data_IF_128208811257
#
_entry.id   IF_128208811257
#
_cell.length_a   1.000
_cell.length_b   1.000
_cell.length_c   1.000
_cell.angle_alpha   90.00
_cell.angle_beta   90.00
_cell.angle_gamma   90.00
#
_symmetry.space_group_name_H-M   'P 1'
#
loop_
_entity.id
_entity.type
_entity.pdbx_description
1 polymer ?
#
# COMPACT_ATOMS: atom_id res chain seq x y z
N UNK A 1 26.55 8.37 -2.67
CA UNK A 1 24.88 7.38 -2.79
C UNK A 1 23.91 8.27 -1.25
N UNK A 2 22.79 8.73 -2.13
CA UNK A 2 21.70 9.39 -1.38
C UNK A 2 21.27 8.03 -0.16
N UNK A 3 21.09 8.38 1.17
CA UNK A 3 21.05 7.28 1.78
C UNK A 3 19.50 7.39 2.38
N UNK A 4 18.66 5.90 2.27
CA UNK A 4 17.30 6.03 2.60
C UNK A 4 17.04 5.09 4.11
N UNK A 5 16.03 5.77 4.93
CA UNK A 5 15.52 4.90 5.66
C UNK A 5 14.01 4.35 5.29
N UNK A 6 14.12 2.95 5.29
CA UNK A 6 12.97 2.87 4.37
C UNK A 6 12.41 1.96 5.97
N UNK A 7 10.83 2.38 6.26
CA UNK A 7 9.99 1.49 7.59
C UNK A 7 9.06 0.64 6.76
N UNK A 8 8.41 -0.41 7.86
CA UNK A 8 7.97 -1.27 7.15
C UNK A 8 8.63 -2.12 6.53
N UNK A 9 10.13 -2.57 6.41
CA UNK A 9 10.37 -3.55 4.95
C UNK A 9 10.06 -4.66 4.98
N UNK A 10 9.79 -5.03 6.45
CA UNK A 10 9.16 -6.80 6.08
C UNK A 10 7.53 -6.70 5.67
N UNK A 11 7.23 -5.65 5.19
CA UNK A 11 5.78 -5.81 4.55
C UNK A 11 5.83 -6.08 3.48
N UNK A 12 4.66 -6.30 2.99
CA UNK A 12 4.84 -7.05 1.45
C UNK A 12 5.27 -5.83 0.33
N UNK A 13 4.84 -4.72 -0.01
CA UNK A 13 5.62 -3.63 -0.50
C UNK A 13 7.25 -3.27 0.01
N UNK A 14 7.66 -3.40 1.15
CA UNK A 14 8.51 -3.38 1.72
C UNK A 14 9.59 -3.95 1.04
N UNK A 15 9.92 -5.50 0.94
CA UNK A 15 10.23 -7.11 0.49
C UNK A 15 10.30 -6.25 -1.23
N UNK A 16 9.26 -5.74 -1.91
CA UNK A 16 9.33 -5.16 -3.66
C UNK A 16 10.25 -3.99 -3.65
N UNK A 17 9.99 -2.86 -2.73
CA UNK A 17 11.46 -1.75 -2.43
C UNK A 17 12.75 -2.30 -1.98
N UNK A 18 12.92 -3.10 -1.12
CA UNK A 18 14.30 -3.89 -1.39
C UNK A 18 15.16 -4.23 -2.30
N UNK A 19 14.25 -5.49 -2.87
CA UNK A 19 14.58 -5.54 -3.79
C UNK A 19 15.51 -3.77 -5.11
N UNK A 20 14.25 -3.32 -5.38
CA UNK A 20 14.76 -2.25 -6.54
C UNK A 20 15.41 -1.37 -5.91
N UNK A 21 15.38 -0.66 -4.44
CA UNK A 21 16.37 0.33 -3.83
C UNK A 21 17.77 -0.02 -3.71
N UNK A 22 17.72 -1.33 -3.02
CA UNK A 22 18.90 -1.47 -2.31
C UNK A 22 20.63 -1.40 -3.22
N UNK A 23 20.67 -1.98 -4.53
CA UNK A 23 21.72 -1.74 -5.09
C UNK A 23 21.79 0.22 -6.03
N UNK A 24 20.79 0.80 -5.61
CA UNK A 24 20.90 2.21 -6.44
C UNK A 24 21.02 3.08 -5.18
N UNK A 25 21.02 2.56 -4.02
CA UNK A 25 20.60 3.62 -2.80
C UNK A 25 21.47 2.94 -1.50
N UNK A 26 22.25 4.08 -0.62
CA UNK A 26 22.55 3.33 0.98
C UNK A 26 20.94 3.28 1.67
N UNK A 27 20.20 1.74 1.40
CA UNK A 27 19.36 1.72 2.42
C UNK A 27 18.94 1.01 3.62
N UNK A 28 18.96 1.51 4.71
CA UNK A 28 18.42 1.53 6.17
C UNK A 28 17.13 0.80 6.16
N UNK A 29 17.06 -0.37 6.13
CA UNK A 29 15.46 -1.07 6.08
C UNK A 29 15.31 -1.14 7.97
N UNK A 30 14.08 -1.00 8.31
CA UNK A 30 13.67 -0.97 9.38
C UNK A 30 12.40 -1.66 9.85
N UNK A 31 11.80 -2.35 10.81
CA UNK A 31 10.50 -3.06 11.29
C UNK A 31 10.28 -2.85 12.40
N UNK A 32 8.85 -3.30 12.94
CA UNK A 32 8.52 -3.12 14.39
C UNK A 32 9.04 -4.80 14.58
N UNK A 33 9.24 -5.91 14.23
CA UNK A 33 10.31 -6.74 15.09
C UNK A 33 11.50 -7.09 14.03
N UNK A 34 12.18 -7.50 15.22
CA UNK A 34 13.77 -7.80 14.22
C UNK A 34 13.89 -8.45 13.91
N UNK A 35 14.79 -8.50 12.56
CA UNK A 35 14.48 -9.58 11.90
C UNK A 35 16.13 -9.60 10.91
N UNK A 36 16.49 -10.61 10.15
CA UNK A 36 18.13 -10.89 9.69
C UNK A 36 18.20 -9.23 8.59
N UNK A 37 19.34 -8.60 8.98
CA UNK A 37 19.22 -7.38 8.14
C UNK A 37 18.37 -6.15 7.88
N UNK A 38 17.58 -6.12 9.34
CA UNK A 38 16.64 -4.86 9.88
C UNK A 38 16.81 -4.60 10.86
N UNK A 39 16.72 -3.44 11.15
CA UNK A 39 16.78 -2.75 12.46
C UNK A 39 15.27 -2.28 13.01
N UNK A 40 15.18 -3.40 14.57
CA UNK A 40 14.18 -2.62 14.81
C UNK A 40 13.71 -1.14 15.03
N UNK A 41 12.70 -1.16 14.45
CA UNK A 41 12.00 0.21 14.97
C UNK A 41 10.44 0.68 14.79
N UNK A 42 10.15 0.62 15.76
CA UNK A 42 8.73 0.96 16.16
C UNK A 42 8.16 2.32 15.62
N UNK A 43 7.77 2.93 14.79
CA UNK A 43 7.52 4.00 14.53
C UNK A 43 6.84 5.37 15.62
N UNK A 44 5.88 4.12 15.97
CA UNK A 44 5.47 5.07 17.27
C UNK A 44 5.89 5.36 18.94
N UNK A 45 7.23 5.34 18.44
CA UNK A 45 8.35 5.93 19.87
C UNK A 45 9.47 6.52 19.47
N UNK A 46 8.65 7.61 19.67
CA UNK A 46 8.93 9.15 19.13
C UNK A 46 10.64 9.17 19.55
N UNK A 47 11.27 8.69 20.42
CA UNK A 47 12.72 8.58 21.01
C UNK A 47 13.27 7.69 19.86
N UNK A 48 12.72 6.38 19.83
CA UNK A 48 13.27 5.67 18.91
C UNK A 48 13.31 6.36 17.09
N UNK A 49 12.25 6.98 16.65
CA UNK A 49 12.75 7.28 15.65
C UNK A 49 13.59 8.66 15.69
N UNK A 50 13.63 9.71 16.77
CA UNK A 50 14.15 10.79 16.74
C UNK A 50 15.54 10.07 17.07
N UNK A 51 16.38 9.29 17.35
CA UNK A 51 17.74 8.59 17.70
C UNK A 51 17.80 8.10 16.68
N UNK A 52 16.61 7.59 16.03
CA UNK A 52 17.74 6.51 14.50
C UNK A 52 17.37 7.44 13.56
N UNK A 53 16.81 9.09 13.30
CA UNK A 53 17.12 9.64 12.31
C UNK A 53 18.56 10.22 12.44
N UNK A 54 18.74 10.84 13.73
CA UNK A 54 19.92 11.32 13.88
C UNK A 54 21.27 10.00 13.90
N UNK A 55 21.23 9.41 13.92
CA UNK A 55 21.86 7.97 13.87
C UNK A 55 22.59 7.91 12.44
N UNK A 56 21.41 7.48 11.85
CA UNK A 56 21.64 7.54 9.96
C UNK A 56 21.34 8.74 9.23
N UNK A 57 20.83 10.11 9.63
CA UNK A 57 20.97 11.22 9.09
C UNK A 57 20.62 10.64 7.55
N UNK A 58 19.12 10.07 7.22
CA UNK A 58 18.89 9.72 5.54
C UNK A 58 18.59 11.28 4.99
N UNK A 59 18.63 10.73 3.42
CA UNK A 59 18.23 12.31 3.40
C UNK A 59 16.71 11.90 2.34
N UNK A 60 16.22 10.58 2.85
CA UNK A 60 14.96 10.28 2.02
C UNK A 60 14.46 9.30 3.34
N UNK A 61 13.24 9.59 3.89
CA UNK A 61 12.48 8.39 4.79
C UNK A 61 11.14 8.14 3.81
N UNK A 62 11.33 6.47 3.47
CA UNK A 62 9.91 5.83 2.96
C UNK A 62 9.32 5.31 3.88
N UNK A 63 7.98 5.63 4.11
CA UNK A 63 7.22 5.03 5.40
C UNK A 63 6.13 4.66 4.95
N UNK A 64 6.52 3.12 4.80
CA UNK A 64 5.60 2.03 4.62
C UNK A 64 5.10 1.36 5.90
N UNK A 65 5.67 1.83 6.99
CA UNK A 65 4.33 1.20 8.61
C UNK A 65 3.37 1.63 8.73
N UNK A 66 2.30 0.67 8.67
CA UNK A 66 0.75 1.63 9.00
C UNK A 66 0.41 -0.52 9.27
N UNK A 67 -0.56 -0.35 10.51
CA UNK A 67 -1.86 -1.20 10.83
C UNK A 67 -2.84 -0.91 9.28
N UNK A 68 -2.76 -2.05 8.45
CA UNK A 68 -3.37 -2.36 7.60
C UNK A 68 -4.63 -3.10 7.27
N UNK A 69 -5.01 -4.20 8.38
CA UNK A 69 -5.71 -4.74 8.72
C UNK A 69 -7.66 -3.78 9.32
N UNK A 70 -8.01 -3.93 8.02
CA UNK A 70 -9.25 -2.82 8.39
C UNK A 70 -10.01 -3.45 9.11
N UNK A 71 -10.59 -4.48 9.26
CA UNK A 71 -11.56 -5.22 10.66
C UNK A 71 -10.92 -4.90 11.98
N UNK A 72 -9.09 -5.32 11.97
CA UNK A 72 -8.51 -4.98 13.61
C UNK A 72 -8.39 -3.46 13.72
N UNK A 73 -8.35 -2.44 12.56
CA UNK A 73 -8.31 -1.24 13.11
C UNK A 73 -9.95 -0.84 13.42
N UNK A 74 -10.97 -1.70 13.08
CA UNK A 74 -12.26 -0.77 13.84
C UNK A 74 -12.21 -1.87 14.92
N UNK A 75 -11.56 -2.99 15.13
CA UNK A 75 -11.64 -3.77 16.86
C UNK A 75 -10.88 -2.66 18.13
N UNK A 76 -9.25 -1.95 17.04
CA UNK A 76 -8.74 -1.29 18.03
C UNK A 76 -8.28 0.21 17.30
N UNK A 77 -9.39 0.87 17.51
CA UNK A 77 -9.29 2.39 16.42
C UNK A 77 -8.12 3.56 17.43
N UNK A 78 -7.55 3.06 18.91
CA UNK A 78 -6.52 3.76 19.41
C UNK A 78 -5.37 3.34 19.06
N UNK A 79 -5.02 2.06 18.56
CA UNK A 79 -3.91 1.27 17.70
C UNK A 79 -3.74 1.67 16.36
N UNK A 80 -4.75 2.09 16.12
CA UNK A 80 -4.88 1.80 14.62
C UNK A 80 -5.01 3.66 14.04
N UNK A 81 -5.26 4.74 15.22
CA UNK A 81 -4.60 6.20 15.24
C UNK A 81 -3.45 6.14 15.56
N UNK A 82 -2.48 5.62 16.86
CA UNK A 82 -1.16 5.60 17.52
C UNK A 82 -0.15 4.87 16.13
N UNK A 83 -0.26 4.11 15.64
CA UNK A 83 0.35 3.55 14.23
C UNK A 83 0.34 4.29 13.25
N UNK A 84 -0.84 4.72 12.61
CA UNK A 84 -1.17 5.54 10.99
C UNK A 84 -1.51 6.55 11.36
N UNK A 85 -1.12 7.23 12.62
CA UNK A 85 -0.98 8.76 12.51
C UNK A 85 -0.01 9.08 13.07
N UNK A 86 0.34 9.01 14.48
CA UNK A 86 1.11 9.00 15.29
C UNK A 86 2.21 8.81 15.51
N UNK A 87 3.10 7.65 14.41
CA UNK A 87 4.03 7.09 13.99
C UNK A 87 4.50 8.41 13.13
N UNK A 88 3.16 8.60 11.62
CA UNK A 88 3.78 9.16 10.82
C UNK A 88 4.18 10.96 10.90
N UNK A 89 3.49 11.56 12.03
CA UNK A 89 3.64 12.42 13.15
C UNK A 89 5.17 12.81 13.65
N UNK A 90 5.07 10.87 14.32
CA UNK A 90 6.94 11.41 15.06
C UNK A 90 7.69 11.34 13.85
N UNK A 91 7.88 10.89 12.74
CA UNK A 91 8.61 10.77 11.69
C UNK A 91 8.67 12.52 11.51
N UNK A 92 7.65 12.79 10.78
CA UNK A 92 7.37 14.49 10.10
C UNK A 92 8.40 15.17 11.35
N UNK A 93 8.16 15.30 12.39
CA UNK A 93 8.54 16.36 13.38
C UNK A 93 9.61 15.99 13.68
N UNK A 94 10.77 15.16 13.64
CA UNK A 94 11.81 14.72 13.55
C UNK A 94 12.93 14.57 12.10
N UNK A 95 12.48 14.98 11.44
CA UNK A 95 12.81 14.44 9.94
C UNK A 95 12.39 15.99 9.03
N UNK A 96 13.35 16.44 8.20
CA UNK A 96 13.38 17.72 7.74
C UNK A 96 13.94 17.03 5.74
N UNK A 97 14.19 16.24 5.52
CA UNK A 97 14.64 15.57 4.35
C UNK A 97 13.38 15.20 3.66
N UNK A 98 13.19 14.34 2.52
CA UNK A 98 12.29 14.06 1.91
C UNK A 98 11.44 12.80 2.25
N UNK A 99 9.91 13.10 2.71
CA UNK A 99 9.06 11.95 3.39
C UNK A 99 8.34 11.54 2.19
N UNK A 100 8.32 9.99 1.48
CA UNK A 100 7.78 9.33 0.69
C UNK A 100 6.71 8.41 2.08
N UNK A 101 5.34 9.24 2.23
CA UNK A 101 4.36 8.36 2.55
C UNK A 101 3.24 7.79 1.76
N UNK A 102 3.09 6.12 1.85
CA UNK A 102 2.18 5.74 1.18
C UNK A 102 0.92 5.43 2.26
N UNK A 103 -0.22 6.06 1.55
CA UNK A 103 -1.46 6.28 1.91
C UNK A 103 -2.29 5.18 0.88
N UNK A 104 -3.93 5.53 1.10
CA UNK A 104 -4.45 4.36 1.11
C UNK A 104 -5.62 5.50 0.38
N UNK A 105 -6.45 4.66 -0.81
CA UNK A 105 -8.02 4.78 -1.48
C UNK A 105 -8.69 5.00 -0.06
N UNK A 106 -8.62 4.28 0.97
CA UNK A 106 -9.95 4.33 1.79
C UNK A 106 -9.95 5.43 2.67
N UNK A 107 -9.25 6.46 2.31
CA UNK A 107 -9.55 7.94 2.53
C UNK A 107 -10.95 8.61 1.57
N UNK A 108 -11.34 8.08 0.93
CA UNK A 108 -12.75 8.03 0.32
C UNK A 108 -13.71 7.38 0.60
N UNK A 109 -15.24 7.63 0.31
CA UNK A 109 -16.01 6.74 0.73
C UNK A 109 -16.51 5.45 -0.23
N UNK A 110 -15.79 5.92 -1.52
CA UNK A 110 -16.45 4.74 -2.37
C UNK A 110 -17.77 4.84 -2.58
N UNK A 111 -18.33 5.93 -2.73
CA UNK A 111 -19.69 6.13 -3.60
C UNK A 111 -19.61 6.21 -5.00
N UNK A 112 -18.66 7.34 -5.48
CA UNK A 112 -18.24 7.82 -6.95
C UNK A 112 -16.94 7.76 -7.75
N UNK A 113 -16.36 6.74 -7.04
CA UNK A 113 -15.05 6.72 -7.76
C UNK A 113 -15.44 5.81 -9.11
N UNK A 114 -13.88 6.02 -10.10
CA UNK A 114 -12.90 6.45 -9.25
C UNK A 114 -12.50 8.01 -9.01
N UNK A 115 -11.84 8.01 -7.86
CA UNK A 115 -10.92 9.42 -7.50
C UNK A 115 -10.02 9.75 -7.86
N UNK A 116 -9.83 10.97 -8.17
CA UNK A 116 -8.34 12.16 -8.36
C UNK A 116 -7.97 12.47 -6.91
N UNK A 117 -6.83 13.38 -6.72
CA UNK A 117 -5.98 13.56 -6.15
C UNK A 117 -6.58 14.60 -5.24
N UNK A 118 -7.75 15.98 -6.02
CA UNK A 118 -8.78 16.72 -5.90
C UNK A 118 -9.86 16.31 -5.62
N UNK A 119 -10.59 15.15 -5.22
CA UNK A 119 -11.76 14.74 -4.82
C UNK A 119 -12.04 14.60 -3.48
N UNK A 120 -12.86 15.06 -3.11
CA UNK A 120 -12.87 14.98 -1.51
C UNK A 120 -13.26 14.00 -0.82
N UNK A 121 -12.61 13.89 0.50
CA UNK A 121 -12.06 12.75 1.26
C UNK A 121 -12.90 12.70 2.11
N UNK A 122 -13.05 11.56 2.51
CA UNK A 122 -14.82 11.09 3.33
C UNK A 122 -14.73 10.00 3.76
N UNK A 123 -13.88 9.29 4.91
CA UNK A 123 -13.30 8.01 4.60
C UNK A 123 -14.59 7.51 5.83
N UNK A 124 -14.84 6.00 5.41
CA UNK A 124 -16.11 5.46 5.70
C UNK A 124 -15.58 4.42 7.10
N UNK A 125 -13.93 4.44 7.80
CA UNK A 125 -13.54 3.28 8.53
C UNK A 125 -12.66 4.06 8.98
N UNK A 126 -12.03 3.47 10.71
CA UNK A 126 -11.40 3.50 11.09
C UNK A 126 -10.02 3.82 10.67
N UNK A 127 -9.95 2.83 9.98
CA UNK A 127 -8.12 2.70 9.22
C UNK A 127 -8.09 3.83 8.25
N UNK A 128 -9.39 4.32 6.82
CA UNK A 128 -9.92 5.47 6.57
C UNK A 128 -9.16 6.58 6.70
N UNK A 129 -9.93 6.96 8.18
CA UNK A 129 -9.69 8.65 8.74
C UNK A 129 -8.53 8.32 9.55
N UNK A 130 -7.57 6.96 9.93
CA UNK A 130 -6.21 7.37 10.41
C UNK A 130 -5.38 7.55 9.25
N UNK A 131 -5.72 6.96 8.43
CA UNK A 131 -4.56 7.33 6.93
C UNK A 131 -4.89 8.85 6.66
N UNK A 132 -6.25 9.30 7.01
CA UNK A 132 -6.21 10.92 6.39
C UNK A 132 -6.01 11.65 7.33
N UNK A 133 -5.91 11.28 8.70
CA UNK A 133 -5.21 12.62 9.38
C UNK A 133 -3.97 11.90 9.11
N UNK A 134 -3.15 11.14 9.02
CA UNK A 134 -1.86 11.07 8.23
C UNK A 134 -1.69 12.28 7.12
N UNK A 135 -2.20 11.75 6.11
CA UNK A 135 -2.02 12.67 5.22
C UNK A 135 -2.15 14.55 5.15
N UNK A 136 -3.13 14.85 5.75
CA UNK A 136 -3.36 16.06 6.32
C UNK A 136 -2.37 16.71 7.08
N UNK A 137 -1.56 15.99 8.32
CA UNK A 137 -0.53 16.38 8.90
C UNK A 137 0.86 16.51 8.39
N UNK A 138 1.06 15.59 7.28
CA UNK A 138 2.08 15.51 6.53
C UNK A 138 1.90 16.84 5.33
N UNK A 139 0.82 17.25 4.94
CA UNK A 139 0.40 17.86 3.83
C UNK A 139 0.49 19.52 4.53
N UNK A 140 0.23 19.72 5.93
CA UNK A 140 0.36 21.12 6.54
C UNK A 140 1.63 21.37 6.97
N UNK A 141 2.16 20.19 7.57
CA UNK A 141 3.51 20.27 8.47
C UNK A 141 4.84 20.24 7.67
N UNK A 142 4.59 19.14 6.18
CA UNK A 142 6.24 19.20 5.58
C UNK A 142 6.05 20.04 4.18
N UNK A 143 7.08 20.87 3.95
CA UNK A 143 7.39 21.43 2.52
C UNK A 143 7.96 20.47 1.64
N UNK A 144 8.74 19.55 2.11
CA UNK A 144 9.41 18.08 1.08
C UNK A 144 8.56 16.82 1.43
N UNK A 145 7.56 16.64 0.69
CA UNK A 145 6.86 15.25 0.61
C UNK A 145 6.49 14.84 -0.38
N UNK A 146 6.25 13.59 -0.56
CA UNK A 146 5.63 12.52 -1.44
C UNK A 146 4.51 11.61 -0.59
N UNK A 147 3.08 12.33 -0.93
CA UNK A 147 1.82 10.98 -0.80
C UNK A 147 1.68 10.19 -1.73
N UNK A 148 1.75 9.13 -1.53
CA UNK A 148 1.47 7.79 -2.69
C UNK A 148 0.05 7.60 -2.37
N UNK A 149 -1.23 7.91 -2.91
CA UNK A 149 -2.13 6.75 -2.17
C UNK A 149 -2.34 5.92 -3.45
N UNK A 150 -2.82 4.58 -2.65
CA UNK A 150 -2.57 3.06 -3.47
C UNK A 150 -3.87 2.52 -3.01
N UNK A 151 -4.29 1.70 -4.36
CA UNK A 151 -5.27 0.81 -4.56
C UNK A 151 -4.95 -1.14 -4.19
N UNK A 152 -5.53 -1.48 -3.41
CA UNK A 152 -5.50 -2.98 -2.96
C UNK A 152 -3.70 -3.48 -3.90
N UNK A 153 -2.81 -3.03 -3.15
CA UNK A 153 -2.01 -3.73 -3.15
C UNK A 153 -1.69 -5.48 -2.94
N UNK A 154 -1.33 -5.72 -3.87
CA UNK A 154 -1.31 -7.28 -3.96
C UNK A 154 0.21 -7.75 -4.64
N UNK A 155 0.79 -9.04 -3.86
CA UNK A 155 1.49 -9.93 -4.28
C UNK A 155 1.93 -10.98 -4.06
N UNK A 156 2.68 -12.48 -4.33
CA UNK A 156 3.37 -13.51 -3.87
C UNK A 156 4.61 -13.78 -3.29
N UNK A 157 4.62 -13.52 -1.95
CA UNK A 157 5.75 -13.59 -1.01
C UNK A 157 5.43 -14.56 0.37
N UNK A 158 6.37 -15.89 0.08
CA UNK A 158 5.76 -16.59 0.99
C UNK A 158 6.15 -15.75 2.72
N UNK A 159 6.68 -15.04 2.58
CA UNK A 159 6.67 -14.18 4.46
C UNK A 159 5.91 -13.21 4.99
N UNK A 160 4.64 -13.03 3.70
CA UNK A 160 3.75 -12.51 4.20
C UNK A 160 2.38 -12.78 3.88
N UNK A 161 0.98 -12.96 4.84
CA UNK A 161 -0.54 -13.30 4.36
C UNK A 161 -0.36 -12.42 3.66
N UNK A 162 -0.82 -11.08 3.69
CA UNK A 162 -1.62 -9.89 3.84
C UNK A 162 -1.75 -9.48 2.07
N UNK A 163 -1.97 -10.68 1.64
CA UNK A 163 -2.12 -10.23 -0.02
C UNK A 163 -3.43 -11.13 -0.33
N UNK A 164 -4.57 -10.70 -0.74
CA UNK A 164 -5.75 -11.12 -1.81
C UNK A 164 -5.44 -12.03 -2.79
N UNK A 165 -4.38 -11.77 -3.83
CA UNK A 165 -3.61 -13.01 -4.63
C UNK A 165 -2.95 -14.27 -4.06
N UNK A 166 -2.44 -13.78 -2.98
CA UNK A 166 -1.63 -15.12 -2.72
C UNK A 166 -2.67 -15.97 -1.79
N UNK A 167 -4.03 -15.61 -1.18
CA UNK A 167 -5.00 -16.49 -0.32
C UNK A 167 -6.02 -17.02 -1.66
N UNK A 168 -5.93 -16.28 -2.70
CA UNK A 168 -7.01 -17.06 -3.89
C UNK A 168 -5.94 -18.24 -4.43
N UNK A 169 -4.74 -18.22 -5.08
CA UNK A 169 -3.72 -19.09 -5.15
C UNK A 169 -3.69 -20.20 -4.28
N UNK A 170 -3.59 -20.17 -2.88
CA UNK A 170 -3.25 -21.01 -1.67
C UNK A 170 -4.34 -21.64 -1.82
N UNK A 171 -5.73 -21.03 -1.82
CA UNK A 171 -6.88 -21.55 -1.33
C UNK A 171 -7.76 -22.53 -2.90
N UNK A 172 -7.05 -21.92 -3.90
CA UNK A 172 -7.46 -22.91 -5.35
C UNK A 172 -6.56 -23.95 -5.38
N UNK A 173 -5.69 -24.25 -5.11
CA UNK A 173 -4.95 -25.43 -4.95
C UNK A 173 -4.83 -26.10 -4.19
N UNK A 174 -5.45 -25.50 -2.96
CA UNK A 174 -6.03 -26.65 -2.21
C UNK A 174 -6.81 -27.02 -2.36
N UNK A 175 -7.94 -27.15 -3.59
CA UNK A 175 -8.95 -27.39 -4.22
C UNK A 175 -9.98 -26.69 -2.95
N UNK A 176 -10.06 -25.90 -1.86
CA UNK A 176 -10.81 -25.12 -1.55
C UNK A 176 -12.27 -24.09 -1.93
N UNK A 177 -12.93 -24.15 -2.43
CA UNK A 177 -14.00 -23.12 -2.42
C UNK A 177 -14.13 -21.93 -1.90
N UNK A 178 -13.83 -20.71 -2.19
CA UNK A 178 -13.58 -19.34 -1.68
C UNK A 178 -14.96 -18.75 -2.30
N UNK A 179 -15.31 -17.58 -1.12
CA UNK A 179 -16.29 -16.42 -1.47
C UNK A 179 -15.66 -15.26 -1.61
N UNK A 180 -15.60 -14.46 -2.75
CA UNK A 180 -15.47 -13.40 -2.77
C UNK A 180 -16.03 -12.78 -3.45
N UNK A 181 -16.60 -11.48 -3.06
CA UNK A 181 -17.60 -10.12 -3.29
C UNK A 181 -17.59 -9.55 -4.46
N UNK A 182 -18.44 -9.38 -5.09
CA UNK A 182 -18.93 -9.07 -6.69
C UNK A 182 -19.47 -7.47 -6.81
N UNK A 183 -19.07 -6.46 -5.40
CA UNK A 183 -19.82 -5.23 -5.78
C UNK A 183 -18.73 -4.22 -4.76
N UNK A 184 -17.27 -4.57 -5.08
CA UNK A 184 -16.33 -4.05 -4.23
C UNK A 184 -15.73 -3.71 -5.86
N UNK A 185 -15.33 -2.46 -6.34
CA UNK A 185 -14.48 -2.29 -7.38
C UNK A 185 -13.46 -1.11 -7.36
N UNK A 186 -12.12 -1.34 -7.44
CA UNK A 186 -10.83 -1.40 -7.40
C UNK A 186 -9.71 -1.61 -8.41
N UNK A 187 -8.85 -0.75 -8.79
CA UNK A 187 -7.86 -1.09 -9.26
C UNK A 187 -6.47 -1.70 -8.58
N UNK A 188 -6.69 -2.97 -8.41
CA UNK A 188 -5.91 -3.59 -7.71
C UNK A 188 -4.42 -3.63 -8.51
N UNK A 189 -3.29 -3.81 -7.59
CA UNK A 189 -1.23 -2.66 -7.91
C UNK A 189 -0.67 -3.44 -7.38
N UNK A 190 -0.15 -4.23 -8.36
CA UNK A 190 1.30 -5.15 -8.11
C UNK A 190 2.22 -4.46 -7.09
N UNK A 191 3.02 -4.93 -6.13
CA UNK A 191 3.85 -3.97 -5.04
C UNK A 191 4.89 -3.79 -5.81
N UNK A 192 5.50 -4.57 -7.01
CA UNK A 192 6.48 -4.31 -7.83
C UNK A 192 6.69 -2.91 -8.47
N UNK A 193 5.20 -2.72 -9.23
CA UNK A 193 5.02 -1.96 -10.05
C UNK A 193 5.10 -0.73 -8.97
N UNK A 194 4.48 -0.65 -8.19
CA UNK A 194 4.51 0.29 -6.79
C UNK A 194 5.71 0.64 -6.10
N UNK A 195 6.38 -0.44 -6.49
CA UNK A 195 8.14 0.17 -5.52
C UNK A 195 8.93 0.97 -6.91
N UNK A 196 8.76 0.37 -8.17
CA UNK A 196 9.06 1.26 -9.70
C UNK A 196 8.79 2.64 -9.43
N UNK A 197 7.31 2.57 -9.22
CA UNK A 197 6.52 4.22 -9.26
C UNK A 197 7.58 4.88 -7.67
N UNK A 198 7.76 4.63 -6.75
CA UNK A 198 8.50 4.89 -5.48
C UNK A 198 9.82 5.77 -6.01
N UNK A 199 10.78 4.16 -6.85
CA UNK A 199 12.04 4.87 -7.77
C UNK A 199 12.01 5.99 -8.67
N UNK A 200 11.30 5.98 -9.43
CA UNK A 200 10.94 6.95 -10.48
C UNK A 200 10.50 8.23 -9.26
N UNK A 201 9.99 8.41 -8.74
CA UNK A 201 9.75 9.15 -7.52
C UNK A 201 10.85 10.25 -7.25
N UNK A 202 11.41 9.27 -6.60
CA UNK A 202 12.86 9.47 -5.80
C UNK A 202 13.65 10.04 -7.13
N UNK A 203 14.07 9.64 -8.35
CA UNK A 203 14.88 9.74 -9.73
C UNK A 203 14.11 11.10 -9.55
N UNK A 204 13.02 11.60 -10.49
CA UNK A 204 12.50 12.54 -10.62
C UNK A 204 12.52 13.87 -9.58
N UNK A 205 12.88 13.54 -8.09
CA UNK A 205 12.61 14.42 -7.37
C UNK A 205 10.82 15.18 -7.14
N UNK A 206 10.15 13.82 -7.37
CA UNK A 206 8.25 14.26 -7.04
C UNK A 206 7.53 14.40 -6.00
N UNK A 207 6.90 15.34 -5.99
CA UNK A 207 7.00 16.03 -4.60
C UNK A 207 5.19 16.29 -4.69
N UNK A 208 4.44 16.23 -3.20
CA UNK A 208 3.04 16.53 -3.27
C UNK A 208 2.21 15.06 -3.37
N UNK A 209 0.84 15.54 -3.35
CA UNK A 209 0.09 14.50 -3.14
C UNK A 209 -0.18 13.47 -4.48
N UNK A 210 -0.44 12.27 -4.67
CA UNK A 210 -0.46 11.67 -5.74
C UNK A 210 -1.12 10.19 -5.99
N UNK A 211 -1.95 9.71 -7.13
CA UNK A 211 -2.37 8.47 -6.69
C UNK A 211 -1.78 7.84 -7.44
N UNK A 212 -1.56 6.62 -7.25
CA UNK A 212 -1.06 4.93 -7.87
C UNK A 212 -2.09 4.01 -8.05
N UNK A 213 -2.48 3.05 -8.82
CA UNK A 213 -2.80 2.35 -9.45
C UNK A 213 -2.41 1.44 -10.59
N UNK A 214 -2.52 0.48 -11.23
CA UNK A 214 -2.53 -0.54 -12.17
C UNK A 214 -3.47 -0.28 -12.74
N UNK A 215 -3.63 -0.24 -14.46
CA UNK A 215 -4.81 0.18 -15.46
C UNK A 215 -5.81 -1.11 -14.69
N UNK A 216 -6.39 -0.95 -15.16
CA UNK A 216 -7.83 -1.79 -15.21
C UNK A 216 -8.51 -1.65 -13.25
N UNK A 217 -10.30 -0.97 -13.82
CA UNK A 217 -10.86 -1.46 -12.41
C UNK A 217 -11.83 -2.37 -12.57
N UNK A 218 -11.68 -3.06 -11.69
CA UNK A 218 -12.88 -4.71 -11.92
C UNK A 218 -13.12 -4.49 -10.40
N UNK A 219 -14.31 -5.90 -9.87
CA UNK A 219 -14.67 -6.22 -8.95
C UNK A 219 -13.63 -6.95 -8.07
N UNK A 220 -13.66 -7.37 -6.61
CA UNK A 220 -12.72 -8.03 -6.32
C UNK A 220 -13.07 -10.10 -6.51
N UNK A 221 -14.21 -10.18 -7.63
CA UNK A 221 -14.59 -11.17 -8.14
C UNK A 221 -14.39 -11.09 -9.05
N UNK A 222 -14.07 -10.81 -10.24
CA UNK A 222 -13.14 -10.07 -11.51
C UNK A 222 -12.01 -10.26 -11.29
N UNK A 223 -11.25 -9.50 -10.03
CA UNK A 223 -9.71 -10.08 -10.22
C UNK A 223 -9.76 -11.08 -9.73
N UNK A 224 -10.75 -11.92 -8.94
CA UNK A 224 -10.15 -13.64 -8.21
C UNK A 224 -9.71 -14.09 -9.82
N UNK A 225 -11.74 -14.50 -10.97
CA UNK A 225 -11.13 -15.15 -11.86
C UNK A 225 -9.80 -14.69 -12.52
N UNK A 226 -9.67 -13.32 -13.01
CA UNK A 226 -8.50 -13.30 -13.70
C UNK A 226 -6.98 -13.79 -13.10
N UNK A 227 -6.66 -13.75 -12.09
CA UNK A 227 -6.04 -14.62 -11.16
C UNK A 227 -5.87 -16.07 -11.44
N UNK A 228 -6.93 -17.06 -11.08
CA UNK A 228 -7.35 -18.33 -11.53
C UNK A 228 -7.56 -18.84 -12.96
N UNK A 229 -7.57 -17.41 -13.95
CA UNK A 229 -7.06 -18.29 -15.19
C UNK A 229 -5.40 -18.05 -15.37
N UNK A 230 -5.27 -16.91 -15.11
CA UNK A 230 -3.46 -16.95 -15.64
C UNK A 230 -2.79 -17.48 -14.85
N UNK A 231 -3.23 -17.87 -13.43
CA UNK A 231 -2.44 -19.13 -12.88
C UNK A 231 -3.11 -20.39 -13.25
N UNK A 232 -3.69 -20.93 -14.15
CA UNK A 232 -4.49 -22.14 -14.38
C UNK A 232 -4.77 -23.12 -13.47
N UNK A 233 -5.67 -22.29 -12.47
CA UNK A 233 -6.59 -22.82 -11.07
C UNK A 233 -7.88 -22.69 -11.78
N UNK A 234 -8.23 -23.68 -11.21
CA UNK A 234 -10.28 -24.29 -11.07
C UNK A 234 -10.70 -22.68 -10.80
N UNK A 235 -11.55 -22.28 -11.34
CA UNK A 235 -12.63 -20.86 -11.62
C UNK A 235 -14.27 -21.52 -11.08
N UNK A 236 -14.21 -22.88 -11.14
CA UNK A 236 -15.75 -23.30 -10.67
C UNK A 236 -15.50 -23.43 -9.15
N UNK A 237 -14.17 -23.17 -8.38
CA UNK A 237 -14.34 -22.93 -6.70
C UNK A 237 -14.39 -21.49 -5.79
N UNK A 238 -14.40 -20.73 -7.39
CA UNK A 238 -15.08 -19.25 -6.98
C UNK A 238 -16.21 -18.42 -7.16
N UNK A 239 -17.00 -18.20 -5.70
CA UNK A 239 -18.05 -18.33 -5.72
C UNK A 239 -18.43 -16.49 -5.52
N UNK A 240 -19.54 -15.92 -6.34
CA UNK A 240 -19.31 -14.54 -6.38
C UNK A 240 -20.51 -14.53 -4.95
N UNK A 241 -20.33 -13.47 -4.47
CA UNK A 241 -21.19 -13.07 -3.09
C UNK A 241 -21.19 -11.19 -2.55
N UNK A 242 -22.07 -10.80 -2.68
CA UNK A 242 -22.22 -9.62 -2.20
C UNK A 242 -21.44 -8.53 -0.69
N UNK A 243 -21.21 -8.23 -0.01
CA UNK A 243 -20.32 -7.39 0.63
C UNK A 243 -20.98 -7.52 1.73
N UNK A 244 -22.71 -7.57 1.62
CA UNK A 244 -23.45 -7.79 2.98
C UNK A 244 -23.58 -8.97 3.34
N UNK A 245 -23.20 -10.28 2.58
CA UNK A 245 -22.98 -11.55 3.02
C UNK A 245 -21.45 -11.69 4.26
N UNK A 246 -20.47 -10.90 3.79
CA UNK A 246 -19.50 -11.45 4.69
C UNK A 246 -19.30 -11.23 6.35
N UNK A 247 -20.16 -10.28 6.65
CA UNK A 247 -20.69 -9.50 7.65
C UNK A 247 -19.05 -8.72 8.49
N UNK A 248 -18.54 -7.94 7.03
CA UNK A 248 -17.31 -7.11 7.67
C UNK A 248 -17.54 -6.66 8.81
N UNK A 249 -16.96 -6.17 9.95
CA UNK A 249 -17.04 -4.84 11.19
C UNK A 249 -16.67 -3.64 10.00
N UNK A 250 -15.64 -3.73 9.40
CA UNK A 250 -15.58 -2.62 8.90
C UNK A 250 -15.80 -1.96 7.49
N UNK A 251 -16.72 -1.12 7.71
CA UNK A 251 -17.47 -0.62 6.21
C UNK A 251 -16.64 -0.28 4.99
N UNK A 252 -16.35 -0.70 4.13
CA UNK A 252 -15.61 -0.94 2.96
C UNK A 252 -16.25 -0.19 2.14
N UNK A 253 -15.44 1.28 0.85
CA UNK A 253 -15.36 1.27 -0.43
C UNK A 253 -16.12 0.86 -0.84
N UNK A 254 -17.17 0.74 -1.60
CA UNK A 254 -17.62 0.33 -2.93
C UNK A 254 -17.32 0.22 -4.58
N UNK A 255 -17.09 1.55 -4.20
CA UNK A 255 -16.44 2.29 -5.93
C UNK A 255 -14.79 2.74 -5.89
N UNK A 256 -13.87 2.11 -5.29
CA UNK A 256 -12.84 3.11 -4.55
C UNK A 256 -11.48 3.00 -5.43
N UNK A 257 -12.02 3.00 -6.86
CA UNK A 257 -10.72 2.66 -8.18
C UNK A 257 -10.28 4.28 -7.92
N UNK A 258 -8.94 4.34 -8.23
CA UNK A 258 -7.93 6.11 -8.30
C UNK A 258 -7.47 6.55 -9.84
N UNK A 259 -8.11 7.59 -9.89
CA UNK A 259 -7.28 8.01 -11.33
C UNK A 259 -6.07 8.81 -11.02
N UNK A 260 -4.72 7.91 -12.05
CA UNK A 260 -3.48 8.77 -12.12
C UNK A 260 -3.27 9.75 -12.85
N UNK A 261 -3.87 10.13 -13.63
CA UNK A 261 -3.73 11.53 -14.85
C UNK A 261 -2.56 12.33 -14.22
N UNK A 262 -2.37 12.66 -13.02
CA UNK A 262 -1.55 13.68 -12.42
C UNK A 262 -0.21 12.98 -12.21
N UNK A 263 0.03 11.64 -12.04
CA UNK A 263 1.34 11.07 -12.47
C UNK A 263 1.93 10.98 -13.07
N UNK A 264 1.07 10.72 -14.39
CA UNK A 264 1.46 10.83 -15.68
C UNK A 264 1.91 12.02 -16.19
N UNK A 265 1.49 12.95 -15.99
CA UNK A 265 0.93 14.18 -16.81
C UNK A 265 2.54 14.52 -16.24
N UNK A 266 2.85 14.76 -14.86
CA UNK A 266 3.59 15.66 -14.30
C UNK A 266 5.03 14.56 -14.15
N UNK A 267 4.92 13.39 -14.14
CA UNK A 267 6.43 12.74 -13.41
C UNK A 267 6.37 11.40 -15.35
N UNK A 268 5.43 11.32 -16.23
CA UNK A 268 5.44 10.46 -17.27
C UNK A 268 5.49 9.29 -16.54
N UNK A 269 5.03 8.41 -15.33
CA UNK A 269 4.74 7.25 -14.91
C UNK A 269 3.15 7.14 -15.38
N UNK A 270 3.56 5.92 -16.78
CA UNK A 270 1.95 5.04 -16.84
C UNK A 270 2.10 3.80 -15.98
N UNK A 271 0.72 3.62 -15.54
CA UNK A 271 0.25 2.28 -14.95
C UNK A 271 0.93 1.28 -15.74
N UNK A 272 0.59 0.25 -15.61
CA UNK A 272 1.12 -1.35 -15.61
C UNK A 272 -0.69 -1.65 -16.01
N UNK A 273 -0.48 -2.09 -16.63
CA UNK A 273 -1.94 -3.32 -17.23
C UNK A 273 -2.03 -4.41 -15.98
N UNK A 274 -3.08 -4.66 -15.25
CA UNK A 274 -3.04 -5.70 -14.36
C UNK A 274 -2.64 -7.46 -15.26
N UNK A 275 -3.13 -7.58 -16.37
CA UNK A 275 -3.12 -8.91 -16.98
C UNK A 275 -1.22 -9.02 -17.15
N UNK A 276 -0.76 -7.22 -17.40
CA UNK A 276 0.97 -7.77 -17.69
C UNK A 276 1.52 -7.61 -16.25
N UNK A 277 1.03 -7.62 -15.20
CA UNK A 277 1.23 -7.59 -13.92
C UNK A 277 1.36 -9.05 -13.43
N UNK A 278 0.46 -9.58 -13.53
CA UNK A 278 0.06 -10.54 -13.25
C UNK A 278 0.82 -11.85 -14.06
N UNK A 279 0.96 -11.80 -15.91
CA UNK A 279 1.83 -12.92 -16.09
C UNK A 279 3.28 -12.79 -15.73
N UNK A 280 3.84 -11.15 -15.22
CA UNK A 280 5.16 -11.20 -15.15
C UNK A 280 5.04 -12.19 -13.80
N UNK A 281 4.37 -11.95 -12.68
CA UNK A 281 4.51 -12.29 -11.05
C UNK A 281 4.29 -13.72 -11.35
N UNK A 282 3.50 -14.44 -12.57
CA UNK A 282 3.55 -15.83 -12.54
C UNK A 282 4.73 -16.14 -12.80
N UNK A 283 5.69 -15.43 -13.74
CA UNK A 283 6.93 -16.34 -14.17
C UNK A 283 7.92 -16.25 -13.14
N UNK A 284 7.75 -15.23 -12.09
CA UNK A 284 8.80 -15.27 -10.73
C UNK A 284 8.06 -16.56 -9.31
N UNK A 285 6.77 -16.37 -9.54
CA UNK A 285 6.04 -18.16 -8.34
C UNK A 285 6.35 -19.27 -9.18
N UNK A 286 6.25 -19.19 -10.33
CA UNK A 286 5.95 -20.83 -11.03
C UNK A 286 7.41 -21.49 -11.41
#
# INVERSE_FOLDING_TARGET
>A
MKRILLTGSNGQLGYSCKEDLSEKFDLICTSRSRSKGTLQLDIFDRNAVSNTLKKFQPDIVINLSAFTDVNGCEKNPHLANKINFEGVKNICDNFDGHLIHISSDYVFDGKDGPYDESSKTNPISVYGNSKLKADEYIIKNKSHYTILRANVLYDYHKKTNASFLKWVIESLQQNKAIKVVNDQWNNPTWTRNFSNVILKIIKKQGHGLLNYADNGIMTRYDFALKIANIFDLDINLIEQIKTKELKQEAKRPMKSGLITKKIENNFNIKPVSIDSSLRSLKKLVL
#
